data_IF_743610945109
#
_entry.id   IF_743610945109
#
_cell.length_a   1.000
_cell.length_b   1.000
_cell.length_c   1.000
_cell.angle_alpha   90.00
_cell.angle_beta   90.00
_cell.angle_gamma   90.00
#
_symmetry.space_group_name_H-M   'P 1'
#
loop_
_entity.id
_entity.type
_entity.pdbx_description
1 polymer ?
#
# COMPACT_ATOMS: atom_id res chain seq x y z
N UNK A 1 -7.66 10.01 -28.33
CA UNK A 1 -8.43 8.22 -27.92
C UNK A 1 -8.07 7.56 -26.97
N UNK A 2 -8.41 7.85 -25.33
CA UNK A 2 -7.26 7.13 -24.57
C UNK A 2 -7.81 5.13 -24.28
N UNK A 3 -6.43 4.57 -24.44
CA UNK A 3 -7.22 3.06 -24.29
C UNK A 3 -6.88 2.71 -23.05
N UNK A 4 -7.98 2.85 -22.31
CA UNK A 4 -8.03 2.19 -21.12
C UNK A 4 -8.44 0.73 -21.14
N UNK A 5 -7.29 0.09 -20.50
CA UNK A 5 -7.54 -1.41 -20.03
C UNK A 5 -8.47 -2.05 -20.01
N UNK A 6 -8.84 -2.73 -20.31
CA UNK A 6 -10.36 -3.43 -20.44
C UNK A 6 -10.69 -4.11 -18.90
N UNK A 7 -9.76 -4.69 -18.34
CA UNK A 7 -9.66 -5.39 -17.28
C UNK A 7 -10.08 -3.97 -16.51
N UNK A 8 -9.28 -3.19 -15.91
CA UNK A 8 -9.86 -1.67 -15.18
C UNK A 8 -11.36 -1.15 -15.36
N UNK A 9 -12.16 -1.65 -16.42
CA UNK A 9 -13.50 -1.01 -16.46
C UNK A 9 -13.82 -1.77 -15.91
N UNK A 10 -13.67 -3.24 -16.24
CA UNK A 10 -14.70 -4.19 -15.78
C UNK A 10 -14.44 -4.80 -14.30
N UNK A 11 -13.65 -4.38 -13.21
CA UNK A 11 -13.45 -4.18 -12.28
C UNK A 11 -14.05 -3.23 -11.62
N UNK A 12 -14.33 -1.86 -11.99
CA UNK A 12 -15.19 -0.63 -12.01
C UNK A 12 -16.50 -0.90 -11.97
N UNK A 13 -17.12 -1.52 -12.95
CA UNK A 13 -18.66 -1.38 -12.91
C UNK A 13 -19.49 -2.40 -12.71
N UNK A 14 -19.16 -3.80 -12.08
CA UNK A 14 -19.26 -4.56 -11.49
C UNK A 14 -19.86 -4.57 -10.02
N UNK A 15 -19.46 -3.77 -9.53
CA UNK A 15 -19.91 -3.27 -8.27
C UNK A 15 -20.41 -2.32 -7.41
N UNK A 16 -21.22 -1.67 -7.82
CA UNK A 16 -21.76 -0.29 -7.64
C UNK A 16 -22.59 0.00 -6.41
N UNK A 17 -23.08 -0.38 -5.85
CA UNK A 17 -24.04 -0.28 -4.29
C UNK A 17 -23.89 -1.31 -3.10
N UNK A 18 -24.07 -2.55 -3.60
CA UNK A 18 -23.77 -3.54 -2.02
C UNK A 18 -22.25 -3.35 -2.23
N UNK A 19 -21.27 -3.36 -2.35
CA UNK A 19 -20.18 -3.21 -2.46
C UNK A 19 -19.16 -2.10 -1.75
N UNK A 20 -20.10 -0.88 -2.43
CA UNK A 20 -19.55 0.32 -1.75
C UNK A 20 -20.10 0.30 -0.21
N UNK A 21 -21.38 0.14 0.58
CA UNK A 21 -22.16 -0.27 1.27
C UNK A 21 -21.22 -1.33 2.34
N UNK A 22 -20.69 -2.33 2.15
CA UNK A 22 -19.67 -3.24 2.33
C UNK A 22 -18.12 -2.51 2.68
N UNK A 23 -18.07 -2.17 1.97
CA UNK A 23 -16.47 -1.38 1.88
C UNK A 23 -16.63 -0.65 2.99
N UNK A 24 -17.39 0.32 3.36
CA UNK A 24 -17.72 1.50 3.84
C UNK A 24 -18.30 0.56 5.37
N UNK A 25 -18.53 0.06 5.99
CA UNK A 25 -18.94 -0.85 6.71
C UNK A 25 -17.64 -2.07 7.04
N UNK A 26 -17.22 -2.56 6.30
CA UNK A 26 -15.94 -3.07 7.09
C UNK A 26 -14.80 -2.66 6.67
N UNK A 27 -14.42 -1.78 5.70
CA UNK A 27 -13.36 -1.18 5.45
C UNK A 27 -13.28 0.27 6.29
N UNK A 28 -14.06 0.98 6.28
CA UNK A 28 -13.94 2.64 6.75
C UNK A 28 -14.59 2.40 8.59
N UNK A 29 -15.52 1.97 9.01
CA UNK A 29 -16.16 2.19 10.03
C UNK A 29 -15.80 0.72 11.12
N UNK A 30 -15.37 -0.73 10.17
CA UNK A 30 -15.15 -1.55 11.00
C UNK A 30 -13.62 -2.17 11.04
N UNK A 31 -12.51 -1.57 10.35
CA UNK A 31 -11.27 -1.60 9.92
C UNK A 31 -10.62 -0.21 10.76
N UNK A 32 -10.80 1.25 10.72
CA UNK A 32 -10.60 2.45 10.90
C UNK A 32 -10.79 2.16 12.94
N UNK A 33 -11.23 1.60 13.26
CA UNK A 33 -11.00 1.01 14.75
C UNK A 33 -10.25 0.08 15.24
N UNK A 34 -9.62 -0.62 14.52
CA UNK A 34 -8.66 -1.76 14.30
C UNK A 34 -7.38 -1.56 14.57
N UNK A 35 -7.31 -0.74 13.20
CA UNK A 35 -5.54 -0.34 12.71
C UNK A 35 -4.97 0.34 13.39
N UNK A 36 -4.92 0.87 14.24
CA UNK A 36 -4.40 1.00 15.33
C UNK A 36 -3.71 0.32 16.42
N UNK A 37 -4.50 -0.69 16.62
CA UNK A 37 -3.81 -2.40 17.09
C UNK A 37 -2.95 -3.25 16.14
N UNK A 38 -3.68 -3.04 14.84
CA UNK A 38 -2.80 -4.14 14.04
C UNK A 38 -1.55 -3.18 14.25
N UNK A 39 -0.54 -2.10 13.57
CA UNK A 39 0.25 -1.02 13.66
C UNK A 39 0.73 -1.23 15.31
N UNK A 40 0.20 -1.43 16.23
CA UNK A 40 0.84 -1.47 17.65
C UNK A 40 0.96 -3.39 17.81
N UNK A 41 0.56 -4.13 16.93
CA UNK A 41 1.24 -5.48 16.90
C UNK A 41 2.29 -5.60 15.53
N UNK A 42 2.19 -4.82 14.47
CA UNK A 42 3.56 -5.17 14.02
C UNK A 42 4.51 -4.02 14.31
N UNK A 43 4.37 -3.20 15.46
CA UNK A 43 5.46 -2.40 15.98
C UNK A 43 6.17 -3.84 17.00
N UNK A 44 5.22 -3.91 17.89
CA UNK A 44 5.73 -4.77 19.00
C UNK A 44 5.70 -6.08 18.74
N UNK A 45 5.34 -6.76 18.18
CA UNK A 45 5.10 -8.45 18.25
C UNK A 45 6.18 -8.91 17.09
N UNK A 46 5.90 -8.27 15.92
CA UNK A 46 6.51 -8.51 14.84
C UNK A 46 8.14 -8.20 14.54
N UNK A 47 9.13 -9.02 14.40
CA UNK A 47 10.59 -9.14 14.07
C UNK A 47 11.08 -8.70 12.44
N UNK A 48 9.71 -8.28 11.82
CA UNK A 48 9.99 -8.26 9.98
C UNK A 48 10.51 -7.20 9.94
N UNK A 49 10.83 -6.70 8.45
CA UNK A 49 11.15 -5.18 7.90
C UNK A 49 9.72 -4.75 7.28
N UNK A 50 9.75 -4.00 7.91
CA UNK A 50 8.39 -3.04 6.86
C UNK A 50 8.85 -2.16 5.58
N UNK A 51 8.49 -2.18 4.44
CA UNK A 51 8.32 -1.15 3.59
C UNK A 51 6.94 -0.75 2.97
N UNK A 52 7.08 0.69 2.93
CA UNK A 52 5.99 1.49 2.52
C UNK A 52 6.42 2.14 1.10
N UNK A 53 5.76 1.46 -0.09
CA UNK A 53 6.10 2.64 -1.21
C UNK A 53 4.66 3.17 -1.28
N UNK A 54 5.21 4.93 -1.57
CA UNK A 54 4.11 5.57 -2.11
C UNK A 54 4.41 6.23 -3.26
N UNK A 55 3.41 6.96 -3.96
CA UNK A 55 3.27 7.86 -4.69
C UNK A 55 3.46 9.11 -4.44
N UNK A 56 3.98 10.01 -4.61
CA UNK A 56 3.75 11.43 -4.75
C UNK A 56 2.91 12.09 -4.98
N UNK A 57 2.20 11.76 -5.98
CA UNK A 57 1.36 12.31 -6.59
C UNK A 57 -0.49 11.47 -6.63
N UNK A 58 -0.23 10.69 -5.52
CA UNK A 58 -1.48 10.15 -4.92
C UNK A 58 -2.51 11.17 -4.45
N UNK A 59 -3.61 11.29 -5.09
CA UNK A 59 -4.38 11.96 -4.71
C UNK A 59 -5.79 11.73 -3.86
N UNK A 60 -5.72 10.20 -3.27
CA UNK A 60 -6.64 10.08 -2.85
C UNK A 60 -6.13 9.33 -1.15
N UNK A 61 -4.65 9.56 -0.91
CA UNK A 61 -4.06 9.24 -0.06
C UNK A 61 -3.07 9.98 0.33
N UNK A 62 -3.22 11.18 1.17
CA UNK A 62 -1.81 11.64 1.34
C UNK A 62 -0.74 11.44 1.91
N UNK A 63 0.42 11.74 1.40
CA UNK A 63 2.04 10.94 1.82
C UNK A 63 1.85 10.55 3.25
N UNK A 64 1.63 11.93 3.63
CA UNK A 64 1.87 11.91 5.39
C UNK A 64 1.05 11.01 5.90
N UNK A 65 0.12 10.30 5.33
CA UNK A 65 -0.49 9.01 6.28
C UNK A 65 0.64 8.27 6.19
N UNK A 66 1.46 7.96 5.57
CA UNK A 66 2.77 6.76 4.69
C UNK A 66 3.68 7.11 6.27
N UNK A 67 4.03 8.40 6.49
CA UNK A 67 5.15 8.79 7.36
C UNK A 67 4.37 8.71 8.59
N UNK A 68 3.42 8.92 9.19
CA UNK A 68 2.39 7.97 10.52
C UNK A 68 2.45 6.90 10.67
N UNK A 69 2.53 6.46 9.46
CA UNK A 69 2.93 5.06 9.90
C UNK A 69 4.52 4.20 10.31
N UNK A 70 4.93 5.30 9.57
CA UNK A 70 6.49 5.05 9.89
C UNK A 70 7.10 5.67 11.24
N UNK A 71 6.05 6.96 11.89
CA UNK A 71 6.61 7.22 13.17
C UNK A 71 5.83 6.19 14.15
N UNK A 72 5.03 4.96 13.80
CA UNK A 72 4.33 4.11 14.80
C UNK A 72 5.25 3.10 14.63
N UNK A 73 5.76 2.62 13.32
CA UNK A 73 6.56 1.26 13.45
C UNK A 73 7.67 1.98 12.71
N UNK A 74 8.44 2.67 14.10
CA UNK A 74 10.01 3.28 13.37
C UNK A 74 10.82 2.61 12.25
N UNK A 75 10.80 1.51 12.46
CA UNK A 75 11.37 0.37 11.57
C UNK A 75 11.08 0.11 9.96
N UNK A 76 9.55 0.58 9.71
CA UNK A 76 9.22 1.20 8.47
C UNK A 76 10.27 2.13 7.67
N UNK A 77 10.39 1.24 6.12
CA UNK A 77 11.55 2.02 5.27
C UNK A 77 10.26 2.58 4.07
N UNK A 78 9.84 4.15 4.49
CA UNK A 78 8.81 4.76 3.36
C UNK A 78 9.72 4.99 2.59
N UNK A 79 9.32 4.60 1.41
CA UNK A 79 9.93 5.16 -0.19
C UNK A 79 8.79 5.88 -0.86
N UNK A 80 8.66 7.92 -1.27
CA UNK A 80 7.91 8.18 -1.83
C UNK A 80 8.57 8.15 -3.53
N UNK A 81 7.47 8.01 -4.14
CA UNK A 81 8.42 7.69 -5.67
C UNK A 81 7.26 8.99 -6.60
N UNK A 82 8.42 9.83 -7.37
CA UNK A 82 8.07 11.34 -7.90
C UNK A 82 7.52 10.70 -9.26
N UNK A 83 5.92 11.76 -9.47
CA UNK A 83 5.52 11.40 -10.99
C UNK A 83 4.34 10.09 -10.66
N UNK A 84 4.66 9.10 -9.50
CA UNK A 84 3.46 8.33 -9.63
C UNK A 84 2.85 8.55 -8.40
N UNK A 85 1.17 7.59 -8.76
CA UNK A 85 -0.30 8.25 -8.03
C UNK A 85 0.15 6.82 -7.00
N UNK A 86 -1.53 6.70 -6.73
CA UNK A 86 -2.16 5.24 -5.87
C UNK A 86 -1.82 4.05 -6.95
N UNK A 87 -1.75 4.20 -7.96
CA UNK A 87 -2.33 2.93 -9.36
C UNK A 87 -1.12 3.28 -10.08
N UNK A 88 -0.17 3.88 -10.50
CA UNK A 88 0.74 4.00 -11.05
C UNK A 88 2.14 3.60 -10.36
N UNK A 89 2.24 3.62 -8.99
CA UNK A 89 3.04 2.81 -8.36
C UNK A 89 3.60 1.41 -8.72
N UNK A 90 2.60 0.49 -9.18
CA UNK A 90 2.76 -0.59 -9.86
C UNK A 90 2.36 -0.36 -11.43
N UNK A 91 1.57 0.29 -11.51
CA UNK A 91 1.14 0.15 -13.09
C UNK A 91 2.14 0.70 -13.98
N UNK A 92 2.81 0.35 -15.29
CA UNK A 92 4.05 0.76 -16.06
C UNK A 92 4.69 1.02 -15.38
N UNK A 93 5.19 0.36 -14.01
CA UNK A 93 6.51 0.22 -13.36
C UNK A 93 6.69 -1.16 -13.03
N UNK A 94 6.24 -2.02 -13.58
CA UNK A 94 6.10 -3.57 -13.00
C UNK A 94 7.51 -4.15 -12.75
N UNK A 95 8.54 -3.93 -14.29
CA UNK A 95 9.58 -4.47 -13.83
C UNK A 95 10.56 -3.78 -12.75
N UNK A 96 10.56 -2.61 -12.54
CA UNK A 96 11.24 -1.72 -11.24
C UNK A 96 10.67 -2.44 -10.21
N UNK A 97 9.67 -2.43 -10.11
CA UNK A 97 8.80 -3.04 -8.63
C UNK A 97 9.36 -4.33 -8.56
N UNK A 98 9.16 -5.36 -9.68
CA UNK A 98 9.71 -6.20 -9.30
C UNK A 98 11.19 -6.32 -9.07
N UNK A 99 11.73 -5.90 -9.28
CA UNK A 99 13.41 -5.69 -8.98
C UNK A 99 13.51 -5.17 -7.36
N UNK A 100 12.90 -4.09 -7.06
CA UNK A 100 12.91 -3.69 -5.60
C UNK A 100 12.59 -4.17 -4.75
N UNK A 101 11.54 -5.35 -5.03
CA UNK A 101 11.06 -6.54 -4.73
C UNK A 101 11.94 -7.87 -4.16
N UNK A 102 12.87 -7.77 -5.14
CA UNK A 102 13.56 -8.82 -5.44
C UNK A 102 14.99 -8.71 -4.50
N UNK A 103 14.85 -7.30 -4.38
CA UNK A 103 15.73 -7.14 -3.63
C UNK A 103 16.11 -6.97 -1.89
N UNK A 104 14.47 -6.70 -1.58
CA UNK A 104 13.76 -6.65 -0.46
C UNK A 104 14.28 -7.77 -0.17
N UNK A 105 13.63 -8.99 -0.56
CA UNK A 105 13.25 -10.19 -0.48
C UNK A 105 15.10 -10.72 -0.50
N UNK A 106 15.89 -10.45 -1.15
CA UNK A 106 17.34 -10.78 -1.03
C UNK A 106 17.67 -10.52 0.53
N UNK A 107 17.35 -9.02 0.92
CA UNK A 107 17.54 -8.26 2.04
C UNK A 107 17.72 -9.16 3.05
N UNK A 108 16.31 -9.64 3.00
CA UNK A 108 15.44 -10.51 4.29
C UNK A 108 16.02 -11.93 4.55
N UNK A 109 16.77 -12.23 3.75
CA UNK A 109 17.19 -13.66 3.78
C UNK A 109 19.01 -13.14 4.49
N UNK A 110 19.50 -12.29 5.19
CA UNK A 110 20.38 -11.84 5.92
C UNK A 110 20.76 -11.79 7.44
N UNK A 111 18.89 -11.37 7.54
CA UNK A 111 18.55 -11.41 9.35
C UNK A 111 18.11 -12.23 9.47
N UNK A 112 17.83 -13.32 8.66
CA UNK A 112 17.67 -15.11 9.31
C UNK A 112 19.03 -16.38 9.45
N UNK A 113 20.20 -15.38 9.18
CA UNK A 113 21.53 -16.15 9.47
C UNK A 113 22.16 -15.92 10.23
#
# INVERSE_FOLDING_TARGET
MCRMRTFLIEGFFCHTHNAAWHTLHNIICGTGSRLDGYLDSVRDHLKCDVNIFHGRNDELIPVECSYNVQQKVPRAKVKVIDGEDHITIVVNRQKVFARELEEIWRGGDRVVN
#
